data_IF_561706370796
#
_entry.id   IF_561706370796
#
_cell.length_a   1.000
_cell.length_b   1.000
_cell.length_c   1.000
_cell.angle_alpha   90.00
_cell.angle_beta   90.00
_cell.angle_gamma   90.00
#
_symmetry.space_group_name_H-M   'P 1'
#
loop_
_entity.id
_entity.type
_entity.pdbx_description
1 polymer ?
#
# COMPACT_ATOMS: atom_id res chain seq x y z
N UNK A 1 -22.34 -14.37 12.68
CA UNK A 1 -21.81 -13.32 12.88
C UNK A 1 -20.61 -13.11 11.48
N UNK A 2 -21.75 -11.99 10.31
CA UNK A 2 -20.76 -12.07 9.54
C UNK A 2 -20.02 -11.12 9.20
N UNK A 3 -18.44 -11.56 8.93
CA UNK A 3 -17.07 -11.00 9.12
C UNK A 3 -17.33 -10.08 7.79
N UNK A 4 -17.66 -8.90 7.55
CA UNK A 4 -17.90 -8.34 6.33
C UNK A 4 -15.91 -7.59 6.43
N UNK A 5 -15.48 -8.38 5.46
CA UNK A 5 -14.04 -8.45 5.13
C UNK A 5 -14.35 -7.34 4.46
N UNK A 6 -13.94 -5.92 4.93
CA UNK A 6 -13.64 -5.04 4.33
C UNK A 6 -11.84 -5.30 3.30
N UNK A 7 -12.47 -5.53 2.19
CA UNK A 7 -10.98 -5.74 0.87
C UNK A 7 -11.27 -4.23 0.90
N UNK A 8 -10.44 -3.78 1.40
CA UNK A 8 -10.19 -2.48 1.13
C UNK A 8 -9.03 -2.49 -0.06
N UNK A 9 -9.53 -1.63 -0.97
CA UNK A 9 -9.73 -2.26 -2.60
C UNK A 9 -8.26 -1.34 -2.50
N UNK A 10 -7.07 -2.05 -2.42
CA UNK A 10 -6.08 -1.60 -2.94
C UNK A 10 -5.40 -1.23 -4.13
N UNK A 11 -6.25 -1.43 -5.41
CA UNK A 11 -6.37 -0.48 -6.44
C UNK A 11 -6.36 1.43 -6.64
N UNK A 12 -6.98 1.46 -5.25
CA UNK A 12 -6.94 3.08 -5.42
C UNK A 12 -5.93 3.95 -5.09
N UNK A 13 -5.38 4.71 -5.14
CA UNK A 13 -4.13 5.54 -4.37
C UNK A 13 -4.90 6.24 -3.05
N UNK A 14 -4.30 6.05 -1.71
CA UNK A 14 -5.05 6.78 -0.89
C UNK A 14 -4.93 8.47 -0.97
N UNK A 15 -3.63 9.13 -1.69
CA UNK A 15 -3.33 10.39 -1.48
C UNK A 15 -4.46 10.68 -2.47
N UNK A 16 -4.18 10.14 -3.98
CA UNK A 16 -4.29 10.91 -5.20
C UNK A 16 -5.79 10.36 -6.04
N UNK A 17 -6.53 9.49 -5.18
CA UNK A 17 -7.59 8.61 -5.34
C UNK A 17 -7.76 7.87 -7.07
N UNK A 18 -6.41 8.04 -7.52
CA UNK A 18 -5.98 7.13 -8.74
C UNK A 18 -6.18 5.57 -8.61
N UNK A 19 -6.85 4.98 -9.87
CA UNK A 19 -7.09 3.30 -9.62
C UNK A 19 -6.17 3.03 -10.48
N UNK A 20 -4.60 3.55 -10.62
CA UNK A 20 -3.57 2.94 -11.04
C UNK A 20 -2.20 2.39 -10.63
N UNK A 21 -3.02 1.60 -9.29
CA UNK A 21 -2.04 1.31 -8.67
C UNK A 21 -0.89 -0.11 -8.46
N UNK A 22 0.18 -0.03 -8.84
CA UNK A 22 0.77 -1.43 -8.76
C UNK A 22 1.72 -1.51 -7.68
N UNK A 23 1.36 -3.05 -7.35
CA UNK A 23 2.08 -3.77 -6.09
C UNK A 23 3.30 -4.42 -6.54
N UNK A 24 4.25 -3.95 -5.72
CA UNK A 24 5.54 -4.24 -5.85
C UNK A 24 6.06 -5.13 -5.11
N UNK A 25 7.37 -5.36 -5.08
CA UNK A 25 8.15 -6.84 -4.80
C UNK A 25 8.84 -6.11 -2.73
N UNK A 26 8.31 -6.95 -2.26
CA UNK A 26 8.52 -6.52 -0.63
C UNK A 26 10.45 -6.34 -0.64
N UNK A 27 10.35 -5.41 -0.15
CA UNK A 27 12.25 -5.08 0.93
C UNK A 27 12.43 -6.54 1.91
N UNK A 28 13.11 -6.23 2.28
CA UNK A 28 13.99 -7.76 2.73
C UNK A 28 13.04 -7.41 4.23
N UNK A 29 13.22 -6.06 4.84
CA UNK A 29 12.79 -5.47 6.02
C UNK A 29 11.29 -5.71 6.37
N UNK A 30 10.60 -5.71 4.86
CA UNK A 30 9.15 -6.34 5.21
C UNK A 30 8.95 -7.87 5.52
N UNK A 31 9.40 -8.22 5.47
CA UNK A 31 9.91 -9.58 5.89
C UNK A 31 9.07 -9.79 7.52
N UNK A 32 9.90 -9.02 8.08
CA UNK A 32 9.12 -8.77 9.60
C UNK A 32 8.14 -8.24 9.94
N UNK A 33 7.54 -7.40 9.04
CA UNK A 33 6.12 -6.65 8.95
C UNK A 33 5.06 -7.88 8.56
N UNK A 34 4.30 -8.51 9.27
CA UNK A 34 3.07 -9.61 8.83
C UNK A 34 2.28 -8.43 7.99
N UNK A 35 1.16 -9.02 6.82
CA UNK A 35 0.39 -8.43 6.26
C UNK A 35 0.88 -7.07 5.55
N UNK A 36 1.95 -6.31 5.54
CA UNK A 36 2.60 -5.61 4.83
C UNK A 36 2.51 -5.60 3.28
N UNK A 37 2.17 -4.74 2.39
CA UNK A 37 2.61 -4.43 1.01
C UNK A 37 2.93 -3.63 1.02
N UNK A 38 3.64 -3.73 -0.12
CA UNK A 38 4.46 -2.08 -1.30
C UNK A 38 3.78 -1.79 -2.67
N UNK A 39 3.55 -0.31 -2.75
CA UNK A 39 2.95 -0.22 -4.05
C UNK A 39 3.23 1.10 -4.63
N UNK A 40 3.25 1.37 -5.79
CA UNK A 40 3.75 2.83 -6.88
C UNK A 40 2.13 2.77 -6.91
N UNK A 41 1.61 4.23 -7.09
CA UNK A 41 0.72 4.78 -7.87
C UNK A 41 1.24 5.61 -8.53
N UNK A 42 0.82 4.85 -10.91
CA UNK A 42 1.13 5.29 -11.87
C UNK A 42 0.78 7.19 -12.02
N UNK A 43 -0.59 7.41 -11.00
CA UNK A 43 -0.80 8.75 -11.41
C UNK A 43 0.04 9.70 -10.64
N UNK A 44 0.06 9.23 -9.34
CA UNK A 44 0.97 10.44 -8.99
C UNK A 44 2.66 9.85 -8.41
N UNK A 45 2.93 9.25 -8.76
CA UNK A 45 4.38 8.36 -8.88
C UNK A 45 4.52 8.20 -7.53
N UNK A 46 3.62 8.41 -6.61
CA UNK A 46 4.55 7.97 -5.06
C UNK A 46 4.05 6.53 -4.83
N UNK A 47 5.05 6.22 -3.40
CA UNK A 47 5.48 4.82 -3.14
C UNK A 47 4.83 4.89 -2.00
N UNK A 48 4.15 3.47 -1.44
CA UNK A 48 3.69 3.57 -0.12
C UNK A 48 3.25 2.09 0.22
N UNK A 49 2.84 2.20 1.64
CA UNK A 49 2.67 0.58 2.48
C UNK A 49 1.61 0.61 2.58
N UNK A 50 0.70 -0.29 2.85
CA UNK A 50 -0.17 -0.78 3.31
C UNK A 50 0.27 -1.83 4.33
N UNK A 51 -0.08 -1.42 5.79
CA UNK A 51 0.81 -1.98 7.05
C UNK A 51 -0.35 -2.35 8.05
N UNK A 52 -1.18 -3.65 8.20
CA UNK A 52 -2.33 -4.00 8.68
C UNK A 52 -3.84 -2.99 8.46
N UNK A 53 -3.96 -2.38 7.12
CA UNK A 53 -4.83 -1.32 6.25
C UNK A 53 -4.53 -0.12 6.84
N UNK A 54 -3.35 -0.11 7.31
CA UNK A 54 -2.96 1.37 7.24
C UNK A 54 -1.97 1.87 6.07
N UNK A 55 -1.74 3.31 5.29
CA UNK A 55 -1.66 3.04 4.35
C UNK A 55 -0.31 4.29 4.88
N UNK A 56 1.01 4.21 4.58
CA UNK A 56 2.09 5.13 5.03
C UNK A 56 2.99 5.78 3.45
N UNK A 57 3.16 6.45 3.29
CA UNK A 57 3.97 7.01 2.11
C UNK A 57 5.28 6.59 2.48
N UNK A 58 6.49 6.57 1.69
CA UNK A 58 7.99 6.53 1.71
C UNK A 58 8.42 7.24 1.61
N UNK A 59 8.41 8.38 2.89
CA UNK A 59 9.14 9.49 2.58
C UNK A 59 10.95 8.91 2.47
N UNK A 60 11.81 9.06 1.15
CA UNK A 60 13.13 8.60 0.94
C UNK A 60 13.46 10.07 1.74
N UNK A 61 14.08 9.85 2.84
CA UNK A 61 14.78 10.79 3.59
C UNK A 61 16.66 10.02 3.20
N UNK A 62 17.31 10.84 2.61
CA UNK A 62 18.39 10.80 1.79
C UNK A 62 19.62 11.57 3.01
#
# INVERSE_FOLDING_TARGET
MLIKRHRYHYKICPWCGGSNTKRLHRKKWMHYIPASKYYSCSNCGMEYLSIFGKFYHIIRDF
#
